data_IF_362108717182
#
_entry.id   IF_362108717182
#
_cell.length_a   1.000
_cell.length_b   1.000
_cell.length_c   1.000
_cell.angle_alpha   90.00
_cell.angle_beta   90.00
_cell.angle_gamma   90.00
#
_symmetry.space_group_name_H-M   'P 1'
#
loop_
_entity.id
_entity.type
_entity.pdbx_description
1 polymer ?
#
# COMPACT_ATOMS: atom_id res chain seq x y z
N UNK A 1 17.77 14.30 -3.07
CA UNK A 1 16.04 14.46 -2.77
C UNK A 1 15.82 15.97 -3.71
N UNK A 2 15.15 15.99 -5.08
CA UNK A 2 14.96 17.26 -5.72
C UNK A 2 14.56 18.57 -5.26
N UNK A 3 13.80 18.14 -4.23
CA UNK A 3 12.94 19.89 -3.73
C UNK A 3 13.50 19.65 -2.27
N UNK A 4 15.08 19.28 -1.79
CA UNK A 4 15.58 19.13 -0.29
C UNK A 4 15.35 20.45 0.33
N UNK A 5 15.29 21.38 -0.28
CA UNK A 5 15.79 23.01 0.25
C UNK A 5 14.46 23.39 0.01
N UNK A 6 12.93 23.07 -0.49
CA UNK A 6 12.06 23.02 -0.48
C UNK A 6 11.03 22.49 0.10
N UNK A 7 10.91 21.96 0.98
CA UNK A 7 10.22 20.88 1.80
C UNK A 7 8.74 21.62 1.58
N UNK A 8 8.18 22.56 1.20
CA UNK A 8 7.34 23.15 1.49
C UNK A 8 6.26 23.69 0.35
N UNK A 9 7.00 23.15 -1.00
CA UNK A 9 6.38 22.86 -1.64
C UNK A 9 5.76 21.49 -2.32
N UNK A 10 5.99 20.55 -1.54
CA UNK A 10 5.56 19.36 -1.70
C UNK A 10 4.18 18.94 -1.33
N UNK A 11 3.48 19.74 -0.30
CA UNK A 11 1.90 19.89 -0.10
C UNK A 11 1.14 20.65 -1.30
N UNK A 12 2.04 21.35 -2.17
CA UNK A 12 1.70 22.54 -3.04
C UNK A 12 1.29 21.60 -3.98
N UNK A 13 2.60 20.88 -4.61
CA UNK A 13 2.87 20.21 -5.66
C UNK A 13 1.66 19.12 -5.36
N UNK A 14 1.12 18.09 -4.20
CA UNK A 14 0.34 17.33 -4.02
C UNK A 14 -1.40 17.91 -4.30
N UNK A 15 -1.41 18.85 -3.47
CA UNK A 15 -2.66 19.51 -3.73
C UNK A 15 -3.16 19.97 -5.35
N UNK A 16 -2.08 20.65 -6.34
CA UNK A 16 -2.22 20.71 -8.15
C UNK A 16 -2.26 19.34 -8.11
N UNK A 17 -1.54 18.13 -8.04
CA UNK A 17 -2.20 16.72 -8.61
C UNK A 17 -2.99 16.38 -7.94
N UNK A 18 -4.03 16.23 -6.85
CA UNK A 18 -4.91 15.76 -6.96
C UNK A 18 -5.74 15.99 -7.42
N UNK A 19 -6.01 17.61 -7.34
CA UNK A 19 -7.08 18.76 -8.26
C UNK A 19 -7.24 17.87 -9.56
N UNK A 20 -5.77 17.73 -10.40
CA UNK A 20 -5.87 17.50 -11.45
C UNK A 20 -6.09 15.96 -11.91
N UNK A 21 -6.23 14.97 -10.51
CA UNK A 21 -7.03 13.71 -10.77
C UNK A 21 -8.37 13.67 -10.56
N UNK A 22 -8.72 14.57 -9.87
CA UNK A 22 -9.90 14.66 -9.71
C UNK A 22 -11.10 15.18 -10.00
N UNK A 23 -10.85 16.28 -10.95
CA UNK A 23 -11.63 17.52 -11.79
C UNK A 23 -11.01 17.69 -12.97
N UNK A 24 -10.00 16.97 -13.43
CA UNK A 24 -9.71 17.48 -14.64
C UNK A 24 -9.01 15.87 -15.24
N UNK A 25 -9.79 15.17 -14.32
CA UNK A 25 -9.12 13.70 -14.76
C UNK A 25 -9.18 12.88 -16.51
N UNK A 26 -9.91 13.80 -17.67
CA UNK A 26 -9.74 13.63 -18.97
C UNK A 26 -7.85 14.01 -19.03
N UNK A 27 -6.98 14.52 -18.67
CA UNK A 27 -5.83 14.81 -18.29
C UNK A 27 -5.05 13.21 -18.46
N UNK A 28 -5.50 11.97 -17.27
CA UNK A 28 -5.28 10.96 -17.22
C UNK A 28 -5.69 9.89 -18.64
N UNK A 29 -6.58 10.26 -19.50
CA UNK A 29 -7.25 9.21 -20.87
C UNK A 29 -5.78 9.24 -21.60
N UNK A 30 -5.61 7.73 -21.89
CA UNK A 30 -4.39 7.77 -22.56
C UNK A 30 -2.90 7.79 -22.30
N UNK A 31 -2.90 8.24 -20.65
CA UNK A 31 -1.64 9.34 -20.43
C UNK A 31 -1.21 7.88 -18.98
N UNK A 32 0.19 8.59 -18.65
CA UNK A 32 0.58 7.80 -17.49
C UNK A 32 0.47 8.77 -16.38
N UNK A 33 0.39 8.31 -15.14
CA UNK A 33 0.30 9.20 -13.98
C UNK A 33 1.47 9.93 -13.50
N UNK A 34 2.50 9.72 -13.96
CA UNK A 34 3.74 10.20 -13.76
C UNK A 34 3.87 11.31 -14.60
N UNK A 35 3.53 11.35 -15.50
CA UNK A 35 3.04 12.35 -16.85
C UNK A 35 2.83 13.68 -15.96
N UNK A 36 1.88 13.69 -15.20
CA UNK A 36 1.03 14.76 -14.29
C UNK A 36 1.84 14.66 -13.26
N UNK A 37 2.26 13.84 -13.13
CA UNK A 37 3.42 13.86 -11.30
C UNK A 37 4.27 15.28 -11.75
N UNK A 38 4.73 14.42 -12.68
CA UNK A 38 6.49 15.45 -12.95
C UNK A 38 5.96 16.77 -13.59
N UNK A 39 4.84 17.30 -14.32
CA UNK A 39 4.08 18.25 -14.84
C UNK A 39 3.97 19.59 -13.71
N UNK A 40 2.99 18.58 -12.86
CA UNK A 40 2.94 19.42 -11.60
C UNK A 40 4.10 20.25 -10.69
N UNK A 41 4.92 18.98 -10.65
CA UNK A 41 5.88 19.89 -9.96
C UNK A 41 6.42 20.78 -11.04
N UNK A 42 6.78 20.58 -12.04
CA UNK A 42 7.20 21.60 -12.75
C UNK A 42 6.66 23.15 -12.74
N UNK A 43 5.41 22.95 -13.04
CA UNK A 43 4.05 23.63 -13.17
C UNK A 43 4.28 24.69 -11.35
N UNK A 44 4.42 23.85 -10.04
CA UNK A 44 4.49 24.78 -8.88
C UNK A 44 6.07 25.67 -8.82
N UNK A 45 6.84 24.73 -9.05
CA UNK A 45 8.16 25.14 -9.14
C UNK A 45 8.36 26.48 -10.13
N UNK A 46 8.01 26.36 -11.03
CA UNK A 46 7.75 27.76 -11.69
C UNK A 46 7.19 28.80 -11.36
N UNK A 47 5.78 28.73 -10.62
CA UNK A 47 4.87 29.99 -10.10
C UNK A 47 5.42 30.45 -9.24
N UNK A 48 6.19 29.57 -8.27
CA UNK A 48 7.19 30.19 -6.74
C UNK A 48 8.32 30.46 -7.21
N UNK A 49 9.00 30.42 -8.25
CA UNK A 49 10.10 31.33 -8.77
C UNK A 49 11.31 30.34 -8.42
N UNK A 50 11.03 29.03 -8.38
CA UNK A 50 11.91 27.67 -7.67
C UNK A 50 12.80 27.06 -9.30
N UNK A 51 13.69 27.59 -9.68
CA UNK A 51 14.54 26.96 -10.79
C UNK A 51 14.46 25.37 -10.81
N UNK A 52 14.00 24.85 -11.46
CA UNK A 52 13.32 23.30 -11.63
C UNK A 52 13.55 23.11 -13.22
N UNK A 53 14.49 22.69 -13.45
CA UNK A 53 14.04 22.22 -15.40
C UNK A 53 13.59 20.95 -15.40
N UNK A 54 12.78 20.78 -16.54
CA UNK A 54 12.36 19.23 -16.93
C UNK A 54 13.42 18.18 -17.18
N UNK A 55 14.91 18.54 -17.20
CA UNK A 55 15.82 17.86 -17.65
C UNK A 55 16.57 17.26 -15.93
N UNK A 56 16.21 17.89 -15.06
CA UNK A 56 16.65 17.73 -13.57
C UNK A 56 15.42 16.60 -12.87
N UNK A 57 14.07 16.87 -13.46
CA UNK A 57 12.95 16.13 -13.07
C UNK A 57 13.07 14.61 -13.91
N UNK A 58 13.21 14.67 -15.09
CA UNK A 58 13.33 13.55 -15.85
C UNK A 58 14.43 12.85 -15.59
N UNK A 59 15.94 13.10 -14.90
CA UNK A 59 17.22 12.54 -15.02
C UNK A 59 17.06 11.93 -13.51
N UNK A 60 16.12 12.47 -12.28
CA UNK A 60 15.85 11.76 -11.32
C UNK A 60 14.44 10.89 -11.22
N UNK A 61 13.86 10.65 -11.64
CA UNK A 61 12.84 10.27 -12.32
C UNK A 61 13.17 8.09 -13.03
N UNK A 62 14.24 8.92 -13.64
CA UNK A 62 15.28 7.31 -14.39
C UNK A 62 15.67 6.69 -12.93
N UNK A 63 16.05 7.36 -12.04
CA UNK A 63 16.46 6.91 -11.12
C UNK A 63 15.83 5.60 -10.21
N UNK A 64 14.13 5.86 -10.04
CA UNK A 64 13.21 5.52 -9.23
C UNK A 64 12.98 3.87 -10.32
N UNK A 65 12.87 3.20 -9.36
CA UNK A 65 12.35 1.83 -9.62
C UNK A 65 11.43 1.69 -10.48
N UNK A 66 11.08 0.44 -11.38
CA UNK A 66 9.78 0.09 -12.00
C UNK A 66 9.80 1.75 -13.12
N UNK A 67 10.86 2.19 -13.38
CA UNK A 67 9.83 3.03 -14.92
C UNK A 67 10.93 3.06 -16.38
N UNK A 68 10.08 3.77 -16.65
CA UNK A 68 10.29 3.74 -18.37
C UNK A 68 11.00 5.04 -18.84
N UNK A 69 11.45 5.06 -19.78
CA UNK A 69 11.86 6.45 -20.16
C UNK A 69 10.93 7.12 -21.42
N UNK A 70 10.02 5.86 -22.03
CA UNK A 70 9.34 6.14 -22.94
C UNK A 70 8.08 6.77 -21.86
N UNK A 71 8.02 6.86 -20.68
CA UNK A 71 7.17 7.66 -19.83
C UNK A 71 7.16 9.16 -20.37
N UNK A 72 7.98 9.68 -20.29
CA UNK A 72 8.74 11.36 -20.44
C UNK A 72 8.94 11.79 -22.05
N UNK A 73 9.09 10.95 -23.11
CA UNK A 73 9.62 10.83 -24.34
C UNK A 73 8.55 10.38 -25.41
N UNK A 74 7.58 10.19 -25.26
CA UNK A 74 6.51 9.29 -25.92
C UNK A 74 5.12 9.84 -25.38
N UNK A 75 4.78 10.76 -25.04
CA UNK A 75 3.71 11.34 -24.17
C UNK A 75 2.57 11.85 -25.31
N UNK A 76 1.31 11.23 -25.01
CA UNK A 76 0.25 11.83 -25.72
C UNK A 76 -0.25 13.34 -25.96
N UNK A 77 -0.69 13.76 -27.19
CA UNK A 77 -0.41 15.01 -27.45
C UNK A 77 -2.12 15.85 -28.24
N UNK A 78 -2.45 14.55 -29.27
CA UNK A 78 -3.61 14.62 -29.75
C UNK A 78 -3.95 13.40 -30.25
N UNK A 79 -4.54 13.05 -30.95
CA UNK A 79 -5.36 11.85 -31.05
C UNK A 79 -3.54 11.12 -32.71
N UNK A 80 -3.11 10.13 -31.72
CA UNK A 80 -2.28 9.71 -32.85
C UNK A 80 -0.80 10.24 -32.88
N UNK A 81 -0.75 11.29 -31.94
CA UNK A 81 0.39 12.45 -32.16
C UNK A 81 1.20 12.12 -30.46
N UNK A 82 2.57 11.89 -30.51
CA UNK A 82 2.86 11.79 -29.52
C UNK A 82 4.72 12.41 -29.36
N UNK A 83 4.45 13.13 -28.02
CA UNK A 83 5.75 14.21 -27.77
C UNK A 83 6.53 13.75 -26.80
N UNK A 84 7.32 14.13 -26.47
CA UNK A 84 8.06 14.63 -25.49
C UNK A 84 7.50 15.19 -24.15
N UNK A 85 7.60 14.79 -22.67
CA UNK A 85 6.70 15.91 -21.97
C UNK A 85 6.73 17.15 -21.89
N UNK A 86 7.64 17.89 -22.43
CA UNK A 86 7.82 18.92 -22.30
C UNK A 86 7.09 19.65 -23.52
N UNK A 87 6.46 18.98 -24.41
CA UNK A 87 5.90 19.56 -25.45
C UNK A 87 4.22 19.23 -24.53
N UNK A 88 3.98 18.16 -24.24
CA UNK A 88 3.02 18.09 -23.56
C UNK A 88 2.36 19.02 -22.05
N UNK A 89 3.62 19.27 -21.56
CA UNK A 89 3.32 20.39 -20.50
C UNK A 89 2.63 21.55 -21.24
N UNK A 90 3.40 21.82 -22.01
CA UNK A 90 3.24 23.48 -22.75
C UNK A 90 2.57 23.40 -23.89
N UNK A 91 1.49 22.19 -24.40
CA UNK A 91 0.49 22.19 -25.32
C UNK A 91 -0.75 21.73 -24.65
N UNK A 92 -0.68 20.69 -23.44
CA UNK A 92 -1.97 20.43 -23.03
C UNK A 92 -2.14 20.26 -21.39
N UNK A 93 -1.16 20.34 -20.73
CA UNK A 93 -1.13 20.35 -19.20
C UNK A 93 -1.39 21.81 -18.98
N UNK A 94 -0.78 22.80 -18.90
CA UNK A 94 -0.72 24.21 -18.89
C UNK A 94 -1.85 24.47 -19.63
N UNK A 95 -2.47 24.47 -20.93
CA UNK A 95 -3.40 24.98 -21.58
C UNK A 95 -4.60 24.77 -20.66
N UNK A 96 -5.09 23.56 -19.84
CA UNK A 96 -5.78 23.02 -19.37
C UNK A 96 -5.55 23.86 -17.76
N UNK A 97 -4.92 23.50 -17.01
CA UNK A 97 -4.44 23.67 -15.66
C UNK A 97 -3.92 25.68 -15.58
N UNK A 98 -3.95 25.98 -16.23
CA UNK A 98 -3.03 27.52 -16.17
C UNK A 98 -4.11 28.41 -15.00
N UNK A 99 -5.49 28.45 -15.05
CA UNK A 99 -6.03 29.08 -13.99
C UNK A 99 -5.86 28.63 -12.73
N UNK A 100 -6.04 27.25 -12.45
CA UNK A 100 -5.78 26.98 -11.38
C UNK A 100 -4.21 26.65 -10.59
N UNK A 101 -3.09 26.84 -11.90
CA UNK A 101 -1.86 26.60 -11.17
C UNK A 101 -1.33 28.27 -10.97
N UNK A 102 -2.01 29.43 -11.80
CA UNK A 102 -1.56 30.89 -11.31
C UNK A 102 -2.35 31.12 -9.95
N UNK A 103 -3.62 30.77 -9.18
CA UNK A 103 -3.79 30.74 -7.76
C UNK A 103 -3.04 30.55 -6.83
N UNK A 104 -1.72 29.90 -7.08
CA UNK A 104 -0.96 29.31 -6.30
C UNK A 104 0.58 30.55 -6.19
N UNK A 105 0.35 31.22 -6.97
CA UNK A 105 0.66 32.63 -6.83
C UNK A 105 0.60 33.33 -6.17
N UNK A 106 -0.54 33.38 -5.93
CA UNK A 106 -1.38 34.66 -5.66
C UNK A 106 -1.29 34.90 -3.58
N UNK A 107 -1.48 36.19 -3.39
CA UNK A 107 -1.37 36.21 -2.03
C UNK A 107 -2.48 35.27 -0.92
N UNK A 108 -3.90 34.61 -1.71
CA UNK A 108 -4.80 33.79 -1.01
C UNK A 108 -4.17 32.65 -2.00
N UNK A 109 -3.18 31.58 -1.57
CA UNK A 109 -3.67 30.50 -2.58
C UNK A 109 -4.68 29.39 -1.38
N UNK A 110 -5.11 28.42 -2.73
CA UNK A 110 -6.38 27.55 -2.11
C UNK A 110 -6.06 26.58 -0.99
N UNK A 111 -6.57 26.49 -0.53
CA UNK A 111 -6.34 24.80 0.99
C UNK A 111 -5.85 23.74 0.41
N UNK A 112 -4.96 23.48 0.81
CA UNK A 112 -3.93 21.73 1.05
C UNK A 112 -4.70 20.99 0.84
N UNK A 113 -4.74 20.07 -0.43
CA UNK A 113 -5.34 18.93 0.12
C UNK A 113 -4.91 17.62 1.00
N UNK A 114 -5.44 17.19 1.92
CA UNK A 114 -4.86 15.90 2.80
C UNK A 114 -4.29 15.25 2.15
N UNK A 115 -3.20 14.85 2.95
CA UNK A 115 -2.23 13.65 2.29
C UNK A 115 -2.72 12.23 2.68
N UNK A 116 -2.39 11.79 1.16
CA UNK A 116 -2.90 10.29 1.60
C UNK A 116 -2.18 9.52 2.79
N UNK A 117 -3.20 8.95 3.95
CA UNK A 117 -2.89 8.51 4.59
C UNK A 117 -2.58 6.21 4.27
N UNK A 118 -1.23 6.17 3.93
CA UNK A 118 -0.89 4.95 3.84
C UNK A 118 -1.67 4.02 4.85
N UNK A 119 -2.09 3.29 4.55
CA UNK A 119 -3.02 2.46 5.94
C UNK A 119 -2.13 1.67 6.08
N UNK A 120 -2.19 1.38 7.35
CA UNK A 120 -0.76 1.00 8.46
C UNK A 120 -1.70 0.34 9.28
N UNK A 121 -1.13 -1.02 9.69
CA UNK A 121 -1.50 -2.08 10.55
C UNK A 121 -1.98 -1.31 12.02
N UNK A 122 -2.48 -1.69 12.76
CA UNK A 122 -2.68 -1.06 14.07
C UNK A 122 -1.61 -1.24 15.08
N UNK A 123 -0.52 -3.02 14.44
CA UNK A 123 0.34 -2.89 15.23
C UNK A 123 1.70 -2.42 14.38
N UNK A 124 1.99 -1.47 13.87
CA UNK A 124 2.85 -0.77 12.93
C UNK A 124 3.86 -2.08 12.31
N UNK A 125 3.49 -2.82 12.07
CA UNK A 125 4.32 -4.29 11.80
C UNK A 125 4.63 -3.82 9.53
N UNK A 126 5.46 -4.14 8.98
CA UNK A 126 5.12 -3.46 8.17
C UNK A 126 4.91 -4.36 7.47
N UNK A 127 4.92 -5.66 7.28
CA UNK A 127 4.35 -6.99 6.46
C UNK A 127 2.96 -7.36 7.15
N UNK A 128 2.25 -6.66 7.95
CA UNK A 128 1.00 -6.97 8.46
C UNK A 128 -0.02 -6.98 7.66
N UNK A 129 -1.03 -7.92 7.42
CA UNK A 129 -2.34 -7.94 6.83
C UNK A 129 -2.92 -6.88 6.93
N UNK A 130 -3.62 -5.82 5.73
CA UNK A 130 -4.38 -4.42 6.10
C UNK A 130 -5.66 -5.15 5.46
N UNK A 131 -6.53 -4.76 6.33
CA UNK A 131 -7.97 -4.72 5.96
C UNK A 131 -7.98 -3.86 5.03
N UNK A 132 -9.24 -4.13 3.46
CA UNK A 132 -9.61 -3.36 2.72
C UNK A 132 -10.36 -2.40 3.00
N UNK A 133 -10.36 -0.95 3.41
CA UNK A 133 -11.53 -0.36 3.50
C UNK A 133 -12.93 -0.28 2.31
N UNK A 134 -13.99 -0.61 3.07
CA UNK A 134 -15.20 -0.78 2.67
C UNK A 134 -15.81 -2.51 2.29
N UNK A 135 -14.64 -3.07 2.47
CA UNK A 135 -15.08 -4.63 2.55
C UNK A 135 -14.71 -5.24 4.01
N UNK A 136 -15.63 -6.48 4.52
CA UNK A 136 -16.18 -7.16 5.72
C UNK A 136 -14.52 -7.76 5.96
N UNK A 137 -14.28 -8.46 4.76
CA UNK A 137 -13.57 -9.80 4.92
C UNK A 137 -12.12 -9.73 3.93
N UNK A 138 -12.03 -9.38 3.29
CA UNK A 138 -10.87 -9.10 2.43
C UNK A 138 -9.76 -7.76 3.50
N UNK A 139 -8.25 -8.80 3.33
CA UNK A 139 -7.11 -8.23 3.90
C UNK A 139 -6.21 -8.56 2.66
N UNK A 140 -5.68 -7.55 2.86
CA UNK A 140 -4.11 -7.45 1.93
C UNK A 140 -2.96 -7.36 2.43
N UNK A 141 -1.90 -8.35 2.00
CA UNK A 141 -0.88 -8.14 2.93
C UNK A 141 0.46 -7.96 1.89
N UNK A 142 1.42 -6.91 2.10
CA UNK A 142 2.87 -6.48 1.37
C UNK A 142 3.14 -7.90 0.78
N UNK A 143 3.34 -8.14 -0.50
CA UNK A 143 4.18 -9.16 -1.07
C UNK A 143 5.63 -8.95 -0.57
N UNK A 144 5.87 -10.66 -0.16
CA UNK A 144 6.85 -10.99 0.21
C UNK A 144 7.71 -11.04 -0.49
N UNK A 145 8.97 -9.89 -0.53
CA UNK A 145 10.48 -10.22 -1.14
C UNK A 145 10.86 -11.66 -1.39
N UNK A 146 10.70 -11.90 -3.04
CA UNK A 146 11.15 -13.34 -3.09
C UNK A 146 12.85 -13.85 -2.18
N UNK A 147 13.43 -12.71 -1.99
CA UNK A 147 14.97 -12.95 -1.14
C UNK A 147 14.78 -13.01 0.18
N UNK A 148 13.49 -12.85 0.86
CA UNK A 148 13.46 -13.66 2.02
C UNK A 148 12.89 -15.47 1.55
N UNK A 149 13.79 -15.75 1.07
CA UNK A 149 13.71 -16.87 1.02
C UNK A 149 12.94 -17.97 2.11
N UNK A 150 11.97 -19.25 2.06
CA UNK A 150 11.43 -19.93 2.93
C UNK A 150 13.45 -20.54 4.00
N UNK A 151 14.14 -20.47 3.30
CA UNK A 151 15.23 -21.05 4.10
C UNK A 151 16.06 -20.36 5.30
N UNK A 152 15.49 -18.96 5.16
CA UNK A 152 15.87 -18.76 6.65
C UNK A 152 14.78 -18.37 7.41
N UNK A 153 13.92 -19.23 7.56
CA UNK A 153 12.99 -19.59 8.63
C UNK A 153 12.53 -20.82 9.41
N UNK A 154 13.39 -21.67 9.04
CA UNK A 154 13.38 -22.68 9.54
C UNK A 154 14.55 -22.61 10.47
N UNK A 155 14.25 -22.99 11.78
CA UNK A 155 16.00 -23.13 12.57
C UNK A 155 16.19 -24.80 11.89
N UNK A 156 17.08 -24.71 11.82
CA UNK A 156 17.69 -26.00 11.21
C UNK A 156 18.40 -27.17 11.94
N UNK A 157 18.11 -26.59 13.97
CA UNK A 157 18.06 -27.28 14.75
C UNK A 157 17.12 -28.23 14.95
N UNK A 158 15.61 -28.03 14.11
CA UNK A 158 14.63 -28.99 14.55
C UNK A 158 13.83 -29.58 13.28
N UNK A 159 13.11 -31.05 13.72
CA UNK A 159 13.19 -31.81 12.54
C UNK A 159 11.92 -31.40 11.83
N UNK A 160 11.40 -31.31 10.56
CA UNK A 160 10.75 -30.99 9.74
C UNK A 160 9.56 -32.09 9.60
N UNK A 161 8.21 -31.77 9.58
CA UNK A 161 7.65 -32.87 9.59
C UNK A 161 5.59 -32.32 9.14
N UNK A 162 6.11 -33.19 7.80
CA UNK A 162 4.32 -32.67 6.94
C UNK A 162 3.01 -33.61 7.33
N UNK A 163 1.87 -33.01 6.73
CA UNK A 163 1.00 -33.94 7.33
C UNK A 163 0.95 -34.85 5.86
N UNK A 164 1.01 -36.16 5.91
CA UNK A 164 0.74 -36.80 4.73
C UNK A 164 2.29 -37.65 4.09
N UNK A 165 2.99 -37.34 5.27
CA UNK A 165 4.66 -38.07 4.71
C UNK A 165 4.41 -39.02 5.28
N UNK A 166 4.74 -40.21 4.61
CA UNK A 166 5.21 -41.47 5.18
C UNK A 166 6.06 -41.56 6.18
N UNK A 167 6.01 -41.53 7.36
CA UNK A 167 6.29 -41.43 8.70
C UNK A 167 7.62 -43.15 8.64
N UNK A 168 8.76 -43.10 7.62
CA UNK A 168 9.84 -44.00 8.26
C UNK A 168 10.25 -44.78 8.88
N UNK A 169 11.41 -45.16 9.41
CA UNK A 169 12.03 -45.26 10.83
C UNK A 169 11.64 -45.23 11.77
N UNK A 170 11.14 -45.40 13.00
CA UNK A 170 10.95 -45.62 14.20
C UNK A 170 11.44 -44.53 14.98
N UNK A 171 12.82 -44.08 14.51
CA UNK A 171 13.43 -43.49 15.24
C UNK A 171 12.65 -41.66 15.26
N UNK A 172 12.09 -41.29 13.92
CA UNK A 172 11.96 -40.23 14.02
C UNK A 172 10.30 -39.92 14.78
N UNK A 173 9.29 -40.81 14.88
CA UNK A 173 8.30 -40.78 16.19
C UNK A 173 8.67 -40.23 17.29
N UNK A 174 9.59 -41.26 17.77
CA UNK A 174 10.57 -41.10 19.13
C UNK A 174 11.13 -39.23 19.27
N UNK A 175 11.65 -39.00 18.09
CA UNK A 175 11.74 -37.37 18.22
C UNK A 175 11.03 -36.42 18.23
N UNK A 176 9.66 -37.06 17.48
CA UNK A 176 8.48 -35.93 17.54
C UNK A 176 7.97 -36.01 19.08
N UNK A 177 7.74 -37.05 19.92
CA UNK A 177 7.41 -37.17 20.92
C UNK A 177 8.20 -36.24 22.01
N UNK A 178 9.40 -36.37 21.79
CA UNK A 178 10.87 -35.57 22.72
C UNK A 178 10.04 -33.84 22.36
N UNK A 179 10.18 -33.39 20.92
CA UNK A 179 9.92 -32.54 20.71
C UNK A 179 8.51 -31.90 21.05
N UNK A 180 7.12 -32.61 21.21
CA UNK A 180 6.65 -32.42 22.33
C UNK A 180 6.05 -32.37 23.92
N UNK A 181 6.54 -33.07 24.01
CA UNK A 181 6.94 -33.06 25.42
C UNK A 181 8.35 -31.85 25.85
N UNK A 182 9.29 -31.49 24.71
CA UNK A 182 10.00 -30.31 25.21
C UNK A 182 9.12 -29.06 25.58
N UNK A 183 9.32 -28.61 27.21
CA UNK A 183 8.84 -27.62 27.23
C UNK A 183 9.05 -25.79 26.75
N UNK A 184 10.12 -26.22 26.07
CA UNK A 184 11.38 -24.94 25.21
C UNK A 184 9.94 -24.24 23.91
N UNK A 185 9.02 -23.66 23.96
CA UNK A 185 8.12 -23.22 23.23
C UNK A 185 8.70 -22.01 23.12
N UNK A 186 9.70 -21.53 22.55
CA UNK A 186 9.88 -20.54 22.10
C UNK A 186 8.74 -19.72 21.18
N UNK A 187 8.14 -18.29 21.64
CA UNK A 187 7.23 -17.92 21.24
C UNK A 187 7.69 -17.06 19.70
N UNK A 188 7.48 -17.84 18.65
CA UNK A 188 7.80 -17.15 17.70
C UNK A 188 7.73 -15.45 16.84
N UNK A 189 7.45 -14.66 17.90
CA UNK A 189 7.19 -13.29 17.22
C UNK A 189 7.40 -12.78 19.46
N UNK A 190 8.62 -12.68 18.88
CA UNK A 190 9.31 -11.97 20.52
C UNK A 190 10.55 -10.76 19.75
N UNK A 191 10.66 -9.71 19.48
CA UNK A 191 11.62 -8.77 19.32
C UNK A 191 10.89 -7.72 19.93
N UNK A 192 11.02 -7.00 20.57
CA UNK A 192 11.11 -6.13 22.08
C UNK A 192 9.89 -6.56 22.98
N UNK A 193 10.28 -5.47 24.03
CA UNK A 193 9.79 -5.95 25.70
C UNK A 193 8.87 -5.25 25.55
N UNK A 194 7.28 -5.85 25.54
CA UNK A 194 6.06 -5.07 26.43
C UNK A 194 5.40 -5.70 27.08
N UNK A 195 4.40 -5.45 27.57
CA UNK A 195 3.72 -6.47 28.30
C UNK A 195 2.51 -7.58 27.59
N UNK A 196 3.15 -8.69 27.74
CA UNK A 196 2.23 -9.62 27.23
C UNK A 196 1.35 -9.54 26.23
N UNK A 197 1.54 -9.71 25.03
CA UNK A 197 0.33 -9.49 24.19
C UNK A 197 -0.82 -10.90 24.43
N UNK A 198 -1.99 -10.42 24.88
CA UNK A 198 -3.32 -11.09 25.29
C UNK A 198 -3.52 -12.56 23.94
N UNK A 199 -3.82 -13.89 24.32
CA UNK A 199 -3.76 -14.98 23.15
C UNK A 199 -5.12 -14.32 22.68
N UNK A 200 -4.83 -14.43 21.38
CA UNK A 200 -6.39 -13.89 20.77
C UNK A 200 -6.85 -15.55 20.54
N UNK A 201 -8.35 -15.09 20.94
CA UNK A 201 -9.57 -16.07 20.88
C UNK A 201 -9.06 -16.79 19.43
N UNK A 202 -9.08 -18.29 20.21
CA UNK A 202 -8.72 -19.29 19.27
C UNK A 202 -9.93 -19.24 18.34
N UNK A 203 -9.59 -19.28 16.97
CA UNK A 203 -10.63 -19.67 15.75
C UNK A 203 -11.36 -21.41 16.30
N UNK A 204 -12.58 -21.02 16.85
CA UNK A 204 -13.66 -22.26 17.17
C UNK A 204 -14.13 -22.35 15.83
N UNK A 205 -13.91 -23.54 15.28
CA UNK A 205 -15.19 -24.23 14.33
C UNK A 205 -16.28 -24.07 15.09
N UNK A 206 -17.41 -23.86 14.36
CA UNK A 206 -18.46 -24.18 14.74
C UNK A 206 -19.14 -25.86 14.19
N UNK A 207 -18.92 -26.63 15.41
CA UNK A 207 -19.43 -28.07 15.17
C UNK A 207 -20.55 -27.69 15.30
N UNK A 208 -21.27 -27.79 14.04
CA UNK A 208 -22.86 -28.48 14.07
C UNK A 208 -23.38 -29.58 14.24
N UNK A 209 -24.33 -29.59 15.42
CA UNK A 209 -24.79 -30.95 15.67
C UNK A 209 -25.00 -31.11 17.12
N UNK A 210 -26.40 -30.42 17.48
CA UNK A 210 -27.02 -31.05 18.83
C UNK A 210 -28.85 -30.65 18.31
N UNK A 211 -29.65 -31.24 17.89
CA UNK A 211 -30.91 -31.45 17.65
C UNK A 211 -31.21 -31.76 19.09
N UNK A 212 -31.93 -30.74 20.21
CA UNK A 212 -32.61 -31.33 21.10
C UNK A 212 -34.18 -30.68 21.22
N UNK A 213 -35.21 -31.77 20.88
CA UNK A 213 -36.53 -31.41 21.51
C UNK A 213 -37.32 -30.03 21.37
N UNK A 214 -38.45 -29.91 20.76
CA UNK A 214 -39.64 -29.91 20.97
C UNK A 214 -40.41 -29.88 22.61
N UNK A 215 -40.70 -28.42 23.26
CA UNK A 215 -41.05 -28.04 24.39
C UNK A 215 -42.56 -27.57 24.35
N UNK A 216 -43.28 -27.30 24.06
CA UNK A 216 -44.97 -27.09 24.12
C UNK A 216 -45.38 -26.40 25.33
N UNK A 217 -45.81 -25.26 25.68
CA UNK A 217 -46.28 -25.46 26.77
C UNK A 217 -48.04 -24.91 26.58
N UNK A 218 -48.83 -25.01 26.88
CA UNK A 218 -50.26 -24.56 26.83
C UNK A 218 -50.58 -22.76 27.76
N UNK A 219 -51.97 -22.21 27.06
CA UNK A 219 -52.71 -21.42 27.93
C UNK A 219 -53.58 -22.25 28.80
N UNK A 220 -53.56 -20.94 29.55
CA UNK A 220 -54.93 -20.97 30.28
C UNK A 220 -55.03 -19.81 31.14
N UNK A 221 -55.63 -18.70 31.46
CA UNK A 221 -56.59 -17.79 31.87
C UNK A 221 -57.05 -18.03 33.36
N UNK A 222 -56.85 -17.02 34.21
CA UNK A 222 -58.07 -16.66 35.10
C UNK A 222 -57.40 -16.31 36.57
N UNK A 223 -57.43 -14.90 36.48
CA UNK A 223 -58.80 -14.20 37.97
C UNK A 223 -58.23 -12.66 37.64
#
# INVERSE_FOLDING_TARGET
YLLSSHPELEPIIWTLFQHTLQHEYELMRDRHLDQLMMSAMYAICKVKSVDLRFKTIVTSYKNMPNTSQETFKHVLITEGHYDSIIIFYNQVFMQRLKTNILQYASTRPPTLSPIPQIPRSPYKFPNSPLRVPGSNNVYISPMKSPRMSPSLMTPRTRMLVSIGESFGQSNRFQKINQMVNSSDRTFKRTLDMGPTPKPLKRLRFDVDGQDEADGSKPGEDST
#
